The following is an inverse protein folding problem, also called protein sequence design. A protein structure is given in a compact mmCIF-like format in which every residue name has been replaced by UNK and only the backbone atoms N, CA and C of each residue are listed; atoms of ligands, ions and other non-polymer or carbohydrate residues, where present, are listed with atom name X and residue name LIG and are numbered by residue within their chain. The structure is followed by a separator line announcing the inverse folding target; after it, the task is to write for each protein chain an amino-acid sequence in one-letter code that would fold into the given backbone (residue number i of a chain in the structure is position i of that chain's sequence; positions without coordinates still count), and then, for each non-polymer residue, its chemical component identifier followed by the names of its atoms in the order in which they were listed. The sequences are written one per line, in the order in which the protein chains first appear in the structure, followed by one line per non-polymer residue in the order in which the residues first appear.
data_IF_030449654330
#
_entry.id   IF_030449654330
#
_cell.length_a   1.000
_cell.length_b   1.000
_cell.length_c   1.000
_cell.angle_alpha   90.00
_cell.angle_beta   90.00
_cell.angle_gamma   90.00
#
_symmetry.space_group_name_H-M   'P 1'
#
loop_
_entity.id
_entity.type
_entity.pdbx_description
1 polymer ?
#
# COMPACT_ATOMS: atom_id res chain seq x y z
N UNK A 1 -3.86 3.79 -19.66
CA UNK A 1 -5.50 3.97 -18.45
C UNK A 1 -4.51 3.05 -17.63
N UNK A 2 -4.87 3.79 -16.17
CA UNK A 2 -4.31 3.14 -14.79
C UNK A 2 -5.25 1.68 -14.34
N UNK A 3 -5.36 1.06 -14.74
CA UNK A 3 -5.80 -0.29 -14.14
C UNK A 3 -5.25 -0.56 -12.03
N UNK A 4 -6.07 -0.24 -11.67
CA UNK A 4 -6.26 -1.25 -10.26
C UNK A 4 -6.43 -2.44 -9.95
N UNK A 5 -5.23 -3.31 -9.96
CA UNK A 5 -4.72 -4.84 -10.03
C UNK A 5 -5.27 -5.37 -8.53
N UNK A 6 -4.84 -4.82 -7.71
CA UNK A 6 -5.13 -5.08 -5.95
C UNK A 6 -5.60 -3.86 -5.17
N UNK A 7 -6.42 -4.45 -4.39
CA UNK A 7 -6.45 -3.68 -3.20
C UNK A 7 -6.30 -4.43 -1.73
N UNK A 8 -5.78 -3.94 -1.24
CA UNK A 8 -5.44 -4.49 0.40
C UNK A 8 -6.30 -3.58 1.56
N UNK A 9 -6.54 -4.01 2.08
CA UNK A 9 -7.37 -3.29 3.31
C UNK A 9 -7.44 -4.10 4.52
N UNK A 10 -6.48 -3.93 5.44
CA UNK A 10 -5.81 -4.03 6.35
C UNK A 10 -6.59 -3.63 7.49
N UNK A 11 -7.87 -4.53 7.83
CA UNK A 11 -8.75 -4.36 9.01
C UNK A 11 -8.51 -4.81 10.33
N UNK A 12 -7.07 -5.64 10.38
CA UNK A 12 -6.53 -6.04 11.59
C UNK A 12 -6.07 -4.87 13.00
N UNK A 13 -5.97 -3.57 12.16
CA UNK A 13 -5.44 -2.47 13.18
C UNK A 13 -6.43 -1.13 13.32
N UNK A 14 -7.67 -1.61 13.92
CA UNK A 14 -8.63 -0.54 14.42
C UNK A 14 -8.85 1.05 13.32
N UNK A 15 -8.29 1.97 13.99
CA UNK A 15 -8.11 3.51 14.15
C UNK A 15 -6.34 3.51 12.85
N UNK A 16 -5.57 2.48 12.37
CA UNK A 16 -4.64 2.79 11.64
C UNK A 16 -5.06 2.10 10.47
N UNK A 17 -5.99 2.52 9.56
CA UNK A 17 -6.32 1.82 8.72
C UNK A 17 -5.51 1.83 7.58
N UNK A 18 -4.41 1.14 7.47
CA UNK A 18 -4.03 0.94 6.14
C UNK A 18 -4.58 0.69 4.53
N UNK A 19 -5.39 1.24 3.43
CA UNK A 19 -5.43 0.89 2.52
C UNK A 19 -4.22 1.12 1.52
N UNK A 20 -3.95 -0.10 1.19
CA UNK A 20 -3.11 -0.24 0.37
C UNK A 20 -3.21 -0.72 -1.19
N UNK A 21 -3.47 -0.50 -2.17
CA UNK A 21 -3.42 -0.87 -3.80
C UNK A 21 -2.18 -0.38 -4.81
N UNK A 22 -2.53 -1.93 -5.25
CA UNK A 22 -1.52 -2.10 -6.63
C UNK A 22 -2.57 -1.24 -7.85
N UNK A 23 -1.34 -0.55 -8.67
CA UNK A 23 -2.07 -0.18 -9.51
C UNK A 23 -1.43 -0.29 -10.90
N UNK A 24 -1.39 -0.82 -12.08
CA UNK A 24 -0.52 -0.85 -13.00
C UNK A 24 -0.88 0.17 -14.46
N UNK A 25 0.32 0.97 -14.52
CA UNK A 25 0.06 1.94 -15.46
C UNK A 25 0.73 1.50 -16.75
N UNK A 26 0.81 2.30 -17.85
CA UNK A 26 0.65 2.02 -19.06
C UNK A 26 2.80 1.99 -19.04
N UNK A 27 3.45 2.70 -18.52
CA UNK A 27 4.23 2.33 -18.08
C UNK A 27 5.07 1.69 -17.25
N UNK A 28 4.14 1.27 -16.26
CA UNK A 28 4.91 0.49 -15.35
C UNK A 28 4.10 0.46 -14.00
N UNK A 29 4.46 -0.09 -12.93
CA UNK A 29 3.69 0.06 -12.29
C UNK A 29 3.85 0.85 -10.66
N UNK A 30 2.45 1.37 -9.80
CA UNK A 30 2.38 1.91 -8.76
C UNK A 30 1.72 1.69 -7.35
N UNK A 31 2.42 1.76 -6.41
CA UNK A 31 1.91 0.83 -5.04
C UNK A 31 1.17 2.49 -4.24
N UNK A 32 0.07 2.59 -3.86
CA UNK A 32 -0.27 3.93 -2.94
C UNK A 32 -0.75 3.06 -2.08
N UNK A 33 -0.22 3.66 -0.57
CA UNK A 33 -0.56 2.70 0.80
C UNK A 33 -0.90 4.60 1.63
N UNK A 34 -2.49 4.44 1.80
CA UNK A 34 -3.06 4.97 2.75
C UNK A 34 -3.21 5.54 3.99
N UNK A 35 -2.26 5.85 5.06
CA UNK A 35 -2.53 5.85 6.17
C UNK A 35 -4.08 6.37 6.65
N UNK A 36 -4.76 5.57 7.19
CA UNK A 36 -6.13 6.21 7.84
C UNK A 36 -6.00 6.41 9.14
N UNK A 37 -5.73 8.10 9.70
CA UNK A 37 -5.61 8.68 10.86
C UNK A 37 -5.67 10.08 10.03
N UNK A 38 -5.98 10.19 11.57
CA UNK A 38 -7.04 12.11 11.17
C UNK A 38 -5.89 13.25 10.44
N UNK A 39 -4.49 12.50 10.06
CA UNK A 39 -3.97 13.23 9.27
C UNK A 39 -3.20 12.60 7.73
N UNK A 40 -4.27 11.95 7.25
CA UNK A 40 -4.43 11.15 6.46
C UNK A 40 -3.26 11.01 5.19
N UNK A 41 -1.83 10.24 5.58
CA UNK A 41 -0.74 10.48 4.57
C UNK A 41 -0.81 9.08 3.39
N UNK A 42 -1.11 9.92 2.07
CA UNK A 42 -0.47 9.00 1.29
C UNK A 42 0.79 9.23 0.96
N UNK A 43 1.02 8.04 0.31
CA UNK A 43 2.65 7.55 0.07
C UNK A 43 2.10 6.68 -1.40
N UNK A 44 2.77 7.48 -2.34
CA UNK A 44 3.20 7.04 -3.44
C UNK A 44 4.51 6.09 -3.85
N UNK A 45 4.58 5.32 -4.32
CA UNK A 45 6.07 4.65 -4.46
C UNK A 45 5.60 4.02 -6.33
N UNK A 46 6.25 4.11 -7.80
CA UNK A 46 6.15 4.27 -8.36
C UNK A 46 7.45 2.96 -8.83
N UNK A 47 7.26 2.19 -9.75
CA UNK A 47 8.22 1.16 -10.09
C UNK A 47 8.06 0.47 -11.80
N UNK A 48 8.94 0.33 -12.06
CA UNK A 48 9.07 -0.15 -13.85
C UNK A 48 8.32 -1.69 -13.99
N UNK A 49 8.76 -2.15 -12.71
CA UNK A 49 8.71 -3.69 -12.76
C UNK A 49 7.31 -4.06 -11.74
N UNK A 50 6.61 -5.18 -11.99
CA UNK A 50 5.77 -5.82 -11.24
C UNK A 50 6.12 -6.53 -10.05
N UNK A 51 7.08 -7.01 -10.05
CA UNK A 51 7.83 -7.90 -8.79
C UNK A 51 8.44 -7.27 -7.99
N UNK A 52 8.92 -5.60 -8.27
CA UNK A 52 9.44 -4.81 -7.01
C UNK A 52 7.94 -4.20 -6.55
N UNK A 53 6.74 -3.70 -7.46
CA UNK A 53 5.96 -3.34 -6.68
C UNK A 53 5.09 -4.30 -5.92
N UNK A 54 5.42 -5.62 -6.47
CA UNK A 54 4.64 -6.41 -5.33
C UNK A 54 5.52 -6.66 -3.75
N UNK A 55 6.58 -6.63 -3.99
CA UNK A 55 7.46 -6.34 -2.59
C UNK A 55 7.23 -4.85 -2.13
N UNK A 56 6.94 -4.26 -3.09
CA UNK A 56 6.82 -3.27 -1.68
C UNK A 56 5.57 -3.56 -0.98
N UNK A 57 4.65 -3.72 -1.76
CA UNK A 57 3.35 -4.09 -1.17
C UNK A 57 3.16 -4.93 -0.28
N UNK A 58 3.90 -6.08 -0.27
CA UNK A 58 4.26 -6.84 0.91
C UNK A 58 5.06 -6.60 1.89
N UNK A 59 5.57 -5.64 1.86
CA UNK A 59 6.54 -4.71 2.16
C UNK A 59 5.54 -3.89 3.02
N UNK A 60 4.68 -3.22 2.53
CA UNK A 60 4.04 -2.14 3.05
C UNK A 60 2.50 -2.83 4.14
N UNK A 61 2.36 -4.29 3.97
CA UNK A 61 1.37 -4.68 4.39
C UNK A 61 2.27 -5.68 5.67
N UNK A 62 3.55 -6.01 5.63
CA UNK A 62 4.43 -6.14 6.56
C UNK A 62 4.97 -5.44 7.95
N UNK A 63 5.41 -4.63 7.11
CA UNK A 63 5.77 -2.77 7.99
C UNK A 63 4.69 -2.28 9.11
N UNK A 64 3.76 -2.81 9.10
CA UNK A 64 3.01 -2.78 10.61
C UNK A 64 3.88 -2.62 11.47
N UNK A 65 4.10 -1.38 11.86
CA UNK A 65 5.60 -1.14 13.23
C UNK A 65 4.93 -2.55 14.60
N UNK A 66 5.66 -3.15 14.93
CA UNK A 66 5.76 -4.11 15.88
C UNK A 66 5.41 -3.59 17.31
N UNK A 67 5.28 -2.22 17.26
CA UNK A 67 5.35 -1.71 18.70
C UNK A 67 3.33 -1.16 18.76
N UNK A 68 2.46 -1.60 18.15
CA UNK A 68 1.12 -1.61 17.93
C UNK A 68 0.61 -2.81 18.38
N UNK A 69 1.11 -4.10 18.95
CA UNK A 69 0.22 -5.05 19.64
C UNK A 69 0.15 -5.08 21.28
N UNK A 70 -0.22 -4.18 21.06
CA UNK A 70 -0.66 -3.46 22.77
C UNK A 70 -1.89 -3.65 23.19
#
# INVERSE_FOLDING_TARGET
MAERVEHHFNRRYGLNRRDVFLIRTETGWQVLGREGGAEGREVTHYFDDEADARRMLERMLAAVPLELSG
#
